data_IF_841316759380
#
_entry.id   IF_841316759380
#
_cell.length_a   1.000
_cell.length_b   1.000
_cell.length_c   1.000
_cell.angle_alpha   90.00
_cell.angle_beta   90.00
_cell.angle_gamma   90.00
#
_symmetry.space_group_name_H-M   'P 1'
#
loop_
_entity.id
_entity.type
_entity.pdbx_description
1 polymer ?
#
# COMPACT_ATOMS: atom_id res chain seq x y z
N UNK A 1 34.35 40.86 25.66
CA UNK A 1 33.38 40.47 24.83
C UNK A 1 32.31 39.08 25.41
N UNK A 2 31.29 39.41 24.52
CA UNK A 2 30.31 37.93 24.93
C UNK A 2 30.87 36.97 24.59
N UNK A 3 30.81 35.66 25.53
CA UNK A 3 31.65 34.78 25.10
C UNK A 3 30.21 33.63 25.00
N UNK A 4 30.27 33.34 23.80
CA UNK A 4 28.87 32.21 23.79
C UNK A 4 29.23 30.69 24.47
N UNK A 5 28.18 30.45 25.26
CA UNK A 5 28.35 29.16 26.15
C UNK A 5 27.62 27.77 25.43
N UNK A 6 26.38 28.54 24.44
CA UNK A 6 25.82 27.24 24.65
C UNK A 6 25.74 27.70 23.09
N UNK A 7 25.55 26.80 22.17
CA UNK A 7 25.00 26.18 20.33
C UNK A 7 24.01 25.27 20.60
N UNK A 8 22.96 25.98 20.11
CA UNK A 8 21.14 25.17 19.82
C UNK A 8 21.37 25.40 18.27
N UNK A 9 21.39 23.41 18.22
CA UNK A 9 21.57 22.85 16.46
C UNK A 9 20.18 22.56 16.56
N UNK A 10 19.09 22.96 17.37
CA UNK A 10 17.41 23.06 16.94
C UNK A 10 17.37 21.18 17.01
N UNK A 11 16.22 21.13 15.99
CA UNK A 11 15.58 20.06 16.16
C UNK A 11 15.93 19.21 14.26
N UNK A 12 15.32 18.34 13.90
CA UNK A 12 15.10 18.09 13.11
C UNK A 12 16.33 16.15 13.06
N UNK A 13 16.03 15.97 13.92
CA UNK A 13 17.04 14.22 13.81
C UNK A 13 15.23 13.78 13.35
N UNK A 14 15.38 13.03 11.92
CA UNK A 14 14.14 12.09 11.74
C UNK A 14 14.53 11.18 12.03
N UNK A 15 13.58 10.31 11.85
CA UNK A 15 12.80 8.90 12.37
C UNK A 15 12.36 8.36 10.82
N UNK A 16 12.64 7.45 11.33
CA UNK A 16 12.82 6.12 10.10
C UNK A 16 11.11 5.27 10.20
N UNK A 17 10.47 5.95 9.38
CA UNK A 17 8.87 5.48 9.71
C UNK A 17 8.96 4.35 8.40
N UNK A 18 9.32 4.28 7.65
CA UNK A 18 9.18 3.14 6.38
C UNK A 18 10.40 2.21 6.61
N UNK A 19 11.16 1.89 7.64
CA UNK A 19 11.84 1.09 7.51
C UNK A 19 13.36 1.02 6.47
N UNK A 20 12.97 1.88 5.74
CA UNK A 20 14.07 1.44 4.14
C UNK A 20 15.54 2.08 4.44
N UNK A 21 15.80 2.89 5.98
CA UNK A 21 17.04 3.92 5.89
C UNK A 21 17.37 4.64 4.93
N UNK A 22 16.54 4.86 3.57
CA UNK A 22 16.63 6.13 2.50
C UNK A 22 16.69 7.16 2.76
N UNK A 23 16.91 8.05 1.99
CA UNK A 23 16.79 9.54 1.76
C UNK A 23 15.31 9.48 1.48
N UNK A 24 14.06 8.89 1.52
CA UNK A 24 12.85 9.09 1.21
C UNK A 24 12.31 10.33 2.34
N UNK A 25 11.00 10.62 2.25
CA UNK A 25 10.60 12.20 3.02
C UNK A 25 9.89 11.32 4.61
N UNK A 26 9.71 10.01 4.45
CA UNK A 26 9.03 9.16 4.95
C UNK A 26 10.24 8.28 5.95
N UNK A 27 11.81 8.99 6.04
CA UNK A 27 12.89 8.03 6.13
C UNK A 27 14.11 8.96 6.47
N UNK A 28 15.24 7.85 6.72
CA UNK A 28 16.58 8.93 7.11
C UNK A 28 17.56 7.62 7.18
N UNK A 29 18.52 8.58 5.96
CA UNK A 29 19.65 7.48 5.78
C UNK A 29 20.78 7.91 6.70
N UNK A 30 21.01 8.42 7.63
CA UNK A 30 22.13 8.37 8.66
C UNK A 30 21.48 7.67 9.82
N UNK A 31 22.22 7.20 11.18
CA UNK A 31 21.90 7.04 12.23
C UNK A 31 21.87 8.42 13.13
N UNK A 32 21.89 8.17 14.68
CA UNK A 32 21.87 9.06 15.56
C UNK A 32 23.40 9.48 15.82
N UNK A 33 24.16 8.05 15.95
CA UNK A 33 25.42 8.52 16.07
C UNK A 33 26.07 8.89 15.00
N UNK A 34 25.88 8.81 13.74
CA UNK A 34 26.17 10.02 12.24
C UNK A 34 25.70 11.13 12.56
N UNK A 35 24.62 11.41 13.27
CA UNK A 35 24.30 12.52 12.96
C UNK A 35 25.01 13.35 14.13
N UNK A 36 25.49 12.90 15.46
CA UNK A 36 25.96 13.68 16.15
C UNK A 36 27.34 13.64 15.56
N UNK A 37 28.34 12.98 15.62
CA UNK A 37 29.75 12.91 15.05
C UNK A 37 29.51 14.05 14.13
N UNK A 38 28.51 14.27 13.38
CA UNK A 38 28.88 15.18 12.29
C UNK A 38 28.67 16.54 12.93
N UNK A 39 27.56 16.81 13.36
CA UNK A 39 27.58 18.21 14.35
C UNK A 39 28.83 18.43 15.28
N UNK A 40 28.96 17.81 15.79
CA UNK A 40 30.08 17.21 16.62
C UNK A 40 31.49 18.03 16.20
N UNK A 41 31.59 17.70 15.15
CA UNK A 41 32.80 17.64 13.89
C UNK A 41 32.82 19.30 13.75
N UNK A 42 32.23 19.43 12.96
CA UNK A 42 32.04 20.53 12.45
C UNK A 42 32.04 21.72 13.49
N UNK A 43 31.27 21.54 14.56
CA UNK A 43 31.34 22.71 15.61
C UNK A 43 32.77 22.82 16.36
N UNK A 44 33.61 21.99 16.23
CA UNK A 44 34.82 21.42 16.71
C UNK A 44 35.91 22.51 15.79
N UNK A 45 35.77 21.64 14.27
CA UNK A 45 36.39 22.51 13.45
C UNK A 45 36.87 24.19 13.17
N UNK A 46 35.32 24.53 13.38
CA UNK A 46 35.32 25.77 13.15
C UNK A 46 35.79 26.54 14.60
N UNK A 47 35.17 25.79 15.40
CA UNK A 47 35.87 26.35 16.98
C UNK A 47 37.75 26.40 16.62
N UNK A 48 38.04 25.44 16.26
CA UNK A 48 39.69 24.95 16.37
C UNK A 48 40.07 26.04 15.48
N UNK A 49 39.93 26.36 14.80
CA UNK A 49 40.74 27.34 13.49
C UNK A 49 40.18 28.74 13.66
N UNK A 50 38.94 28.80 14.78
CA UNK A 50 39.47 30.66 15.10
C UNK A 50 39.58 30.93 16.28
N UNK A 51 39.92 30.03 16.77
CA UNK A 51 40.51 29.97 18.35
C UNK A 51 39.31 30.43 19.20
N UNK A 52 38.25 29.68 19.33
CA UNK A 52 36.96 30.42 20.17
C UNK A 52 36.87 28.78 20.79
N UNK A 53 36.25 29.27 22.15
CA UNK A 53 36.10 28.28 23.38
C UNK A 53 35.28 27.30 22.56
N UNK A 54 35.40 25.95 22.72
CA UNK A 54 34.07 25.13 22.13
C UNK A 54 32.72 25.26 23.44
N UNK A 55 31.78 25.57 22.71
CA UNK A 55 30.61 25.79 23.55
C UNK A 55 30.17 24.47 23.77
N UNK A 56 28.63 24.59 24.66
CA UNK A 56 27.56 23.25 25.19
C UNK A 56 27.01 23.20 23.95
N UNK A 57 26.41 21.99 23.33
CA UNK A 57 25.95 21.89 22.25
C UNK A 57 24.27 21.39 23.21
N UNK A 58 23.04 22.09 22.53
CA UNK A 58 21.82 21.50 22.99
C UNK A 58 21.36 21.48 21.53
N UNK A 59 20.27 20.43 21.87
CA UNK A 59 19.39 19.79 20.57
C UNK A 59 17.58 19.93 21.04
N UNK A 60 16.82 20.14 20.08
CA UNK A 60 15.55 19.90 20.03
C UNK A 60 14.98 18.78 19.48
N UNK A 61 15.30 17.53 19.31
CA UNK A 61 14.85 16.68 19.16
C UNK A 61 13.66 15.96 19.51
N UNK A 62 12.66 16.91 19.05
CA UNK A 62 10.97 16.29 19.99
C UNK A 62 10.66 15.24 19.12
N UNK A 63 10.59 15.12 17.60
CA UNK A 63 10.18 14.15 16.99
C UNK A 63 10.75 12.29 17.24
N UNK A 64 12.13 12.59 17.37
CA UNK A 64 12.93 11.49 17.24
C UNK A 64 12.43 10.93 18.69
N UNK A 65 12.96 12.23 19.90
CA UNK A 65 11.79 11.41 21.08
C UNK A 65 10.71 10.65 21.55
N UNK A 66 9.88 11.14 20.64
CA UNK A 66 8.34 10.67 20.71
C UNK A 66 7.83 10.00 20.11
N UNK A 67 8.37 9.98 18.79
CA UNK A 67 7.83 9.15 17.50
C UNK A 67 7.21 7.68 17.94
N UNK A 68 7.93 6.79 19.00
CA UNK A 68 7.87 5.79 19.89
C UNK A 68 7.21 4.87 20.29
N UNK A 69 6.94 6.43 21.16
CA UNK A 69 6.10 6.02 22.52
C UNK A 69 4.93 5.59 22.59
N UNK A 70 4.00 6.06 21.83
CA UNK A 70 2.68 5.61 21.51
C UNK A 70 2.15 4.83 20.21
N UNK A 71 1.25 4.04 20.50
CA UNK A 71 0.80 2.68 19.68
C UNK A 71 -0.87 2.79 19.56
N UNK A 72 -1.27 3.04 18.29
CA UNK A 72 -2.55 2.89 18.40
C UNK A 72 -3.29 1.74 18.00
N UNK A 73 -4.18 1.27 18.87
CA UNK A 73 -4.89 -0.23 18.26
C UNK A 73 -6.01 0.10 17.89
N UNK A 74 -6.71 -0.84 17.10
CA UNK A 74 -8.02 -0.19 16.52
C UNK A 74 -8.68 -2.21 16.30
N UNK A 75 -9.58 -2.41 16.09
CA UNK A 75 -10.31 -3.68 15.53
C UNK A 75 -10.65 -3.19 13.97
N UNK A 76 -10.39 -4.16 13.53
CA UNK A 76 -11.12 -4.63 12.20
C UNK A 76 -13.06 -5.17 12.44
N UNK A 77 -13.89 -3.98 11.93
CA UNK A 77 -15.32 -4.02 12.11
C UNK A 77 -15.35 -4.92 10.62
N UNK A 78 -14.71 -5.49 9.86
CA UNK A 78 -15.38 -5.76 8.54
C UNK A 78 -14.10 -5.92 7.43
N UNK A 79 -14.84 -7.23 6.32
CA UNK A 79 -13.65 -7.35 5.30
C UNK A 79 -14.57 -7.27 4.39
N UNK A 80 -14.41 -6.47 3.17
CA UNK A 80 -14.95 -6.52 2.49
C UNK A 80 -13.98 -6.94 0.97
N UNK A 81 -14.31 -8.51 0.55
CA UNK A 81 -13.45 -8.83 -0.51
C UNK A 81 -14.24 -8.59 -1.93
N UNK A 82 -13.62 -7.73 -2.56
CA UNK A 82 -14.17 -6.92 -3.85
C UNK A 82 -14.30 -8.74 -4.95
N UNK A 83 -13.90 -9.39 -4.81
CA UNK A 83 -13.71 -10.47 -5.99
C UNK A 83 -13.77 -12.07 -4.95
N UNK A 84 -14.07 -12.22 -4.25
CA UNK A 84 -14.66 -13.68 -3.80
C UNK A 84 -15.29 -14.60 -4.09
N UNK A 85 -16.38 -14.05 -5.26
CA UNK A 85 -17.42 -14.96 -6.04
C UNK A 85 -16.77 -15.51 -6.87
N UNK A 86 -16.97 -16.86 -6.85
CA UNK A 86 -16.45 -17.72 -8.06
C UNK A 86 -17.04 -17.03 -9.40
N UNK A 87 -16.40 -16.98 -10.75
CA UNK A 87 -17.28 -16.78 -11.28
C UNK A 87 -16.40 -17.29 -12.33
N UNK A 88 -17.61 -18.67 -12.94
CA UNK A 88 -17.31 -19.80 -13.95
C UNK A 88 -17.93 -19.04 -15.38
N UNK A 89 -17.15 -18.88 -16.37
CA UNK A 89 -17.67 -18.74 -17.65
C UNK A 89 -18.62 -19.37 -18.21
N UNK A 90 -18.59 -20.79 -17.91
CA UNK A 90 -19.91 -21.36 -18.69
C UNK A 90 -21.19 -21.15 -18.07
N UNK A 91 -21.54 -20.77 -16.95
CA UNK A 91 -22.32 -19.93 -16.38
C UNK A 91 -22.90 -18.57 -17.35
N UNK A 92 -21.81 -17.98 -16.96
CA UNK A 92 -21.48 -16.32 -17.75
C UNK A 92 -22.14 -16.42 -19.28
N UNK A 93 -21.52 -17.73 -20.23
CA UNK A 93 -22.18 -18.12 -21.71
C UNK A 93 -23.28 -18.30 -21.41
N UNK A 94 -24.15 -19.37 -20.58
CA UNK A 94 -25.50 -20.07 -20.71
C UNK A 94 -26.47 -18.45 -20.27
N UNK A 95 -25.74 -17.84 -19.20
CA UNK A 95 -26.86 -16.73 -19.18
C UNK A 95 -27.21 -15.11 -19.47
N UNK A 96 -25.98 -14.46 -20.45
CA UNK A 96 -26.28 -13.55 -21.68
C UNK A 96 -25.57 -13.92 -23.07
N UNK A 97 -27.01 -12.89 -23.71
CA UNK A 97 -26.43 -13.03 -25.06
C UNK A 97 -25.76 -11.60 -25.51
N UNK A 98 -24.87 -10.71 -24.73
CA UNK A 98 -24.53 -9.55 -24.44
C UNK A 98 -22.86 -10.04 -25.15
N UNK A 99 -22.65 -9.08 -26.58
CA UNK A 99 -20.95 -9.67 -27.67
C UNK A 99 -20.09 -9.42 -26.57
N UNK A 100 -19.93 -8.29 -25.48
CA UNK A 100 -18.96 -7.93 -24.52
C UNK A 100 -18.95 -8.86 -23.26
N UNK A 101 -19.60 -9.09 -22.77
CA UNK A 101 -19.31 -10.40 -22.21
C UNK A 101 -19.26 -11.86 -22.20
N UNK A 102 -19.64 -12.11 -23.50
CA UNK A 102 -19.21 -13.01 -24.15
C UNK A 102 -18.12 -13.31 -24.05
N UNK A 103 -17.67 -11.92 -24.86
CA UNK A 103 -15.73 -12.09 -25.37
C UNK A 103 -15.02 -12.08 -23.67
N UNK A 104 -15.78 -11.79 -23.17
CA UNK A 104 -14.48 -11.27 -21.64
C UNK A 104 -14.59 -12.92 -20.83
N UNK A 105 -15.98 -13.34 -21.22
CA UNK A 105 -15.98 -14.98 -20.74
C UNK A 105 -15.26 -15.89 -21.23
N UNK A 106 -14.98 -16.03 -22.82
CA UNK A 106 -13.87 -16.24 -23.69
C UNK A 106 -12.74 -16.24 -23.38
N UNK A 107 -12.17 -14.95 -23.24
CA UNK A 107 -10.71 -14.51 -22.50
C UNK A 107 -10.49 -14.89 -21.28
N UNK A 108 -11.76 -15.57 -20.36
CA UNK A 108 -11.00 -16.24 -18.86
C UNK A 108 -10.97 -17.13 -19.52
N UNK A 109 -11.56 -18.24 -20.46
CA UNK A 109 -11.61 -19.49 -20.72
C UNK A 109 -10.02 -19.69 -21.18
N UNK A 110 -9.82 -18.90 -21.98
CA UNK A 110 -8.17 -19.11 -22.96
C UNK A 110 -6.83 -18.81 -22.22
N UNK A 111 -7.40 -17.79 -20.73
CA UNK A 111 -6.32 -17.14 -20.61
C UNK A 111 -4.96 -18.38 -19.93
N UNK A 112 -3.82 -18.04 -20.14
CA UNK A 112 -2.82 -18.97 -19.98
C UNK A 112 -1.36 -17.98 -19.62
N UNK A 113 -0.28 -18.62 -19.24
CA UNK A 113 0.78 -17.61 -18.99
C UNK A 113 1.04 -17.03 -20.42
N UNK A 114 1.25 -17.59 -21.51
CA UNK A 114 1.78 -17.10 -22.32
C UNK A 114 1.11 -15.83 -23.18
N UNK A 115 0.10 -16.05 -23.02
CA UNK A 115 -1.03 -15.01 -23.95
C UNK A 115 -1.61 -14.02 -22.30
N UNK A 116 -1.56 -13.99 -21.15
CA UNK A 116 -1.47 -13.62 -20.17
C UNK A 116 -1.99 -11.49 -20.30
N UNK A 117 -0.64 -11.29 -20.98
CA UNK A 117 -0.63 -9.96 -21.21
C UNK A 117 -1.73 -9.21 -22.15
N UNK A 118 -1.34 -10.26 -23.55
CA UNK A 118 -2.32 -9.99 -24.33
C UNK A 118 -4.08 -9.81 -23.45
N UNK A 119 -4.46 -11.24 -23.27
CA UNK A 119 -5.89 -10.78 -22.03
C UNK A 119 -5.70 -9.93 -21.83
N UNK A 120 -5.17 -9.65 -20.31
CA UNK A 120 -4.82 -8.45 -20.04
C UNK A 120 -5.48 -6.98 -20.91
N UNK A 121 -4.74 -6.62 -21.87
CA UNK A 121 -5.09 -5.73 -22.37
C UNK A 121 -6.70 -5.81 -22.87
N UNK A 122 -6.87 -7.06 -23.98
CA UNK A 122 -7.86 -7.15 -24.02
C UNK A 122 -9.25 -6.75 -23.30
N UNK A 123 -8.66 -7.43 -22.29
CA UNK A 123 -9.93 -7.12 -20.56
C UNK A 123 -10.00 -5.95 -20.20
N UNK A 124 -9.13 -5.07 -20.50
CA UNK A 124 -9.53 -3.91 -20.13
C UNK A 124 -10.17 -2.76 -21.19
N UNK A 125 -9.82 -3.32 -22.33
CA UNK A 125 -10.64 -2.58 -23.03
C UNK A 125 -12.24 -3.09 -22.94
N UNK A 126 -12.18 -4.13 -23.26
CA UNK A 126 -13.58 -4.98 -23.11
C UNK A 126 -14.76 -4.40 -21.77
N UNK A 127 -13.97 -4.38 -20.88
CA UNK A 127 -14.21 -3.60 -19.56
C UNK A 127 -15.00 -2.38 -19.83
N UNK A 128 -14.14 -1.50 -20.59
CA UNK A 128 -14.20 0.12 -20.98
C UNK A 128 -15.77 -0.03 -22.04
N UNK A 129 -15.80 -0.71 -22.54
CA UNK A 129 -17.20 -1.19 -23.49
C UNK A 129 -18.22 -1.61 -22.85
N UNK A 130 -18.04 -2.58 -21.71
CA UNK A 130 -19.26 -2.76 -21.11
C UNK A 130 -19.70 -1.46 -19.97
N UNK A 131 -18.39 -0.70 -19.55
CA UNK A 131 -18.82 0.51 -19.02
C UNK A 131 -19.96 1.16 -19.58
N UNK A 132 -19.15 1.89 -20.85
CA UNK A 132 -20.19 2.26 -22.06
C UNK A 132 -21.32 2.01 -21.89
N UNK A 133 -21.35 0.26 -22.91
CA UNK A 133 -23.29 0.10 -23.37
C UNK A 133 -24.17 0.27 -21.75
N UNK A 134 -23.52 -0.26 -20.82
CA UNK A 134 -24.43 0.00 -19.44
C UNK A 134 -24.68 1.29 -19.08
N UNK A 135 -23.50 2.13 -19.46
CA UNK A 135 -23.97 3.44 -19.14
C UNK A 135 -25.03 4.23 -20.02
N UNK A 136 -25.34 3.87 -21.32
CA UNK A 136 -25.82 3.84 -22.81
C UNK A 136 -27.35 3.41 -22.66
N UNK A 137 -27.37 2.58 -21.37
CA UNK A 137 -28.93 1.73 -20.75
C UNK A 137 -29.06 0.43 -22.51
N UNK A 138 -27.79 -0.35 -22.83
CA UNK A 138 -27.48 -1.49 -23.83
C UNK A 138 -27.68 -2.64 -22.87
N UNK A 139 -27.03 -2.74 -22.11
CA UNK A 139 -26.69 -4.06 -20.87
C UNK A 139 -27.44 -3.37 -19.75
N UNK A 140 -27.79 -5.00 -19.30
CA UNK A 140 -28.67 -5.01 -18.15
C UNK A 140 -27.20 -5.08 -16.82
N UNK A 141 -28.34 -4.92 -16.00
CA UNK A 141 -27.74 -5.28 -14.27
C UNK A 141 -26.61 -6.17 -14.14
N UNK A 142 -27.42 -6.89 -14.68
CA UNK A 142 -27.39 -8.44 -14.79
C UNK A 142 -26.18 -8.92 -15.18
N UNK A 143 -25.69 -8.56 -16.44
CA UNK A 143 -24.58 -8.66 -17.36
C UNK A 143 -23.76 -7.71 -16.91
N UNK A 144 -23.77 -6.96 -16.59
CA UNK A 144 -22.62 -5.44 -16.06
C UNK A 144 -22.15 -6.49 -14.86
N UNK A 145 -22.64 -7.29 -14.00
CA UNK A 145 -22.32 -8.37 -12.90
C UNK A 145 -21.50 -9.05 -13.36
N UNK A 146 -21.65 -9.97 -14.44
CA UNK A 146 -21.50 -11.09 -14.93
C UNK A 146 -19.89 -10.55 -15.56
N UNK A 147 -19.94 -9.14 -16.20
CA UNK A 147 -18.56 -8.79 -16.81
C UNK A 147 -17.74 -8.69 -15.86
N UNK A 148 -18.09 -8.11 -14.92
CA UNK A 148 -17.29 -6.98 -13.69
C UNK A 148 -16.58 -8.62 -13.11
N UNK A 149 -17.29 -9.61 -12.61
CA UNK A 149 -17.28 -10.62 -12.13
C UNK A 149 -16.16 -11.35 -13.26
N UNK A 150 -15.81 -11.59 -14.55
CA UNK A 150 -15.00 -12.28 -15.01
C UNK A 150 -13.67 -10.97 -15.36
N UNK A 151 -13.94 -9.91 -15.35
CA UNK A 151 -12.74 -9.90 -14.99
C UNK A 151 -12.19 -9.03 -14.23
N UNK A 152 -12.95 -9.26 -12.90
CA UNK A 152 -12.00 -9.71 -11.41
C UNK A 152 -10.80 -11.24 -11.32
N UNK A 153 -11.82 -12.36 -11.86
CA UNK A 153 -11.21 -13.33 -12.34
C UNK A 153 -9.92 -13.31 -12.68
N UNK A 154 -9.76 -12.75 -14.07
CA UNK A 154 -8.88 -12.53 -15.12
C UNK A 154 -7.72 -11.96 -14.17
N UNK A 155 -7.77 -10.83 -13.53
CA UNK A 155 -6.66 -10.02 -13.38
C UNK A 155 -5.90 -11.06 -12.00
N UNK A 156 -7.10 -11.47 -11.04
CA UNK A 156 -6.97 -12.15 -10.01
C UNK A 156 -5.31 -13.53 -10.83
N UNK A 157 -5.91 -14.06 -11.95
CA UNK A 157 -5.54 -15.44 -12.29
C UNK A 157 -4.45 -14.66 -12.99
N UNK A 158 -4.09 -13.81 -13.92
CA UNK A 158 -3.14 -12.99 -14.35
C UNK A 158 -1.98 -12.68 -13.41
N UNK A 159 -2.67 -11.85 -12.24
CA UNK A 159 -1.40 -11.97 -11.67
C UNK A 159 -0.72 -12.93 -10.37
N UNK A 160 -1.31 -14.20 -10.44
CA UNK A 160 -1.00 -15.17 -10.02
C UNK A 160 -0.19 -16.14 -11.36
N UNK A 161 -0.55 -16.06 -12.09
CA UNK A 161 0.43 -16.76 -13.34
C UNK A 161 1.91 -16.30 -13.49
N UNK A 162 2.18 -14.76 -13.48
CA UNK A 162 3.54 -14.28 -12.97
C UNK A 162 4.66 -15.03 -12.20
N UNK A 163 4.10 -15.95 -11.16
CA UNK A 163 5.03 -16.83 -10.83
C UNK A 163 5.75 -17.87 -11.46
N UNK A 164 4.80 -18.39 -12.61
CA UNK A 164 5.24 -19.28 -13.87
C UNK A 164 5.93 -18.71 -14.86
N UNK A 165 6.01 -17.37 -14.79
CA UNK A 165 6.89 -16.60 -15.94
C UNK A 165 8.26 -16.51 -15.53
N UNK A 166 9.15 -17.07 -16.32
CA UNK A 166 10.96 -16.42 -16.39
C UNK A 166 11.27 -14.93 -17.07
N UNK A 167 10.40 -14.34 -17.69
CA UNK A 167 10.47 -12.86 -17.55
C UNK A 167 8.72 -12.27 -17.50
N UNK A 168 8.94 -11.06 -16.41
CA UNK A 168 7.58 -10.79 -16.09
C UNK A 168 7.11 -9.69 -16.88
N UNK A 169 6.82 -9.06 -17.80
CA UNK A 169 6.26 -8.06 -18.22
C UNK A 169 5.89 -6.91 -17.28
N UNK A 170 5.70 -5.20 -17.47
CA UNK A 170 6.04 -4.14 -16.11
C UNK A 170 4.39 -4.11 -15.68
N UNK A 171 3.21 -4.13 -16.93
CA UNK A 171 2.36 -3.99 -16.81
C UNK A 171 1.55 -5.37 -15.34
N UNK A 172 1.70 -6.55 -15.70
CA UNK A 172 1.75 -7.59 -15.08
C UNK A 172 2.20 -7.81 -13.93
N UNK A 173 3.30 -6.80 -13.75
CA UNK A 173 4.17 -6.62 -11.93
C UNK A 173 3.47 -5.19 -11.57
N UNK A 174 2.80 -4.44 -12.30
CA UNK A 174 2.08 -3.09 -12.09
C UNK A 174 0.59 -3.88 -11.55
N UNK A 175 0.13 -5.05 -11.93
CA UNK A 175 -1.09 -5.27 -11.59
C UNK A 175 -1.22 -5.61 -9.64
N UNK A 176 -1.55 -5.30 -8.96
CA UNK A 176 -1.20 -5.81 -7.99
C UNK A 176 -1.79 -6.95 -7.90
N UNK A 177 -1.25 -7.43 -6.82
CA UNK A 177 -1.39 -9.14 -6.61
C UNK A 177 -2.90 -9.31 -6.08
N UNK A 178 -3.30 -8.90 -6.70
CA UNK A 178 -4.79 -8.62 -6.33
C UNK A 178 -5.59 -9.73 -6.04
N UNK A 179 -5.87 -9.55 -3.93
CA UNK A 179 -6.70 -10.11 -3.84
C UNK A 179 -6.45 -8.87 -2.24
N UNK A 180 -6.08 -7.70 -2.23
CA UNK A 180 -6.21 -6.58 -1.34
C UNK A 180 -8.07 -6.77 -1.05
N UNK A 181 -7.60 -7.44 0.29
CA UNK A 181 -9.15 -7.32 1.00
C UNK A 181 -8.95 -5.83 1.78
N UNK A 182 -10.57 -5.34 1.77
CA UNK A 182 -10.49 -4.09 2.15
C UNK A 182 -11.03 -4.16 3.37
N UNK A 183 -10.37 -3.74 4.65
CA UNK A 183 -9.89 -3.50 5.61
C UNK A 183 -11.01 -2.32 6.26
N UNK A 184 -12.67 -2.28 6.87
CA UNK A 184 -12.93 -1.48 7.60
C UNK A 184 -12.25 -1.47 8.85
N UNK A 185 -11.84 -0.49 9.27
CA UNK A 185 -11.00 -0.60 10.98
C UNK A 185 -11.93 0.77 11.58
N UNK A 186 -11.88 0.34 12.98
CA UNK A 186 -12.82 0.94 13.70
C UNK A 186 -12.11 2.42 14.42
N UNK A 187 -11.69 3.14 13.51
CA UNK A 187 -10.28 3.85 13.25
C UNK A 187 -11.15 5.61 12.65
N UNK A 188 -10.42 6.53 12.90
CA UNK A 188 -10.66 7.74 12.54
C UNK A 188 -9.30 8.10 12.06
N UNK A 189 -9.00 8.83 10.74
CA UNK A 189 -7.44 9.19 10.16
C UNK A 189 -7.18 10.04 10.92
N UNK A 190 -8.51 10.81 10.71
CA UNK A 190 -8.20 12.53 11.18
C UNK A 190 -8.51 12.76 12.46
N UNK A 191 -9.02 11.90 13.35
CA UNK A 191 -8.63 11.95 15.14
C UNK A 191 -7.75 11.47 15.20
N UNK A 192 -6.87 10.56 14.31
CA UNK A 192 -5.85 9.68 15.43
C UNK A 192 -4.22 9.78 14.52
N UNK A 193 -4.39 10.15 13.23
CA UNK A 193 -3.77 10.16 12.17
C UNK A 193 -3.54 11.29 11.61
N UNK A 194 -3.87 12.78 11.62
CA UNK A 194 -3.61 13.73 10.95
C UNK A 194 -2.22 13.83 10.02
N UNK A 195 -1.44 13.77 10.72
CA UNK A 195 -0.22 13.80 9.39
C UNK A 195 -0.15 12.71 8.05
N UNK A 196 -0.63 11.85 8.48
CA UNK A 196 -0.91 10.65 7.34
C UNK A 196 -2.31 11.63 6.28
N UNK A 197 -3.11 11.75 6.61
CA UNK A 197 -4.12 12.76 5.58
C UNK A 197 -3.28 13.98 5.15
N UNK A 198 -2.83 15.00 5.51
CA UNK A 198 -2.35 15.96 5.35
C UNK A 198 -1.03 16.31 4.99
N UNK A 199 -0.18 15.32 5.07
CA UNK A 199 1.52 15.27 4.62
C UNK A 199 1.57 14.02 3.97
N UNK A 200 0.76 13.01 3.83
CA UNK A 200 1.09 11.42 3.34
C UNK A 200 2.31 10.99 4.38
N UNK A 201 1.91 11.43 5.52
CA UNK A 201 3.06 10.40 6.22
C UNK A 201 2.85 9.11 6.55
N UNK A 202 3.96 8.54 6.38
CA UNK A 202 3.59 7.08 6.56
C UNK A 202 3.95 6.67 7.90
N UNK A 203 3.02 5.60 8.47
CA UNK A 203 3.32 4.27 9.83
C UNK A 203 3.14 3.26 9.61
N UNK A 204 3.57 2.42 10.49
CA UNK A 204 3.47 1.17 10.36
C UNK A 204 2.36 0.44 10.78
N UNK A 205 1.63 -0.36 10.16
CA UNK A 205 0.25 -0.64 10.12
C UNK A 205 0.50 -2.21 10.68
N UNK A 206 1.34 -2.89 11.92
CA UNK A 206 1.24 -4.58 11.26
C UNK A 206 -0.08 -5.02 12.32
N UNK A 207 -0.64 -6.76 11.73
CA UNK A 207 -1.50 -6.63 13.04
C UNK A 207 -1.12 -7.03 14.26
N UNK A 208 -2.05 -7.34 15.36
CA UNK A 208 -1.36 -7.02 16.81
C UNK A 208 -0.92 -8.74 16.81
N UNK A 209 -1.87 -9.84 16.67
CA UNK A 209 -1.17 -11.08 16.61
C UNK A 209 -1.27 -11.84 15.23
N UNK A 210 -0.48 -13.16 15.30
CA UNK A 210 -0.64 -13.98 14.34
C UNK A 210 0.70 -13.71 13.04
N UNK A 211 1.40 -12.75 13.94
CA UNK A 211 2.40 -12.04 12.65
C UNK A 211 3.66 -13.54 12.32
N UNK A 212 3.59 -14.64 12.68
CA UNK A 212 4.66 -15.91 12.54
C UNK A 212 3.45 -16.88 10.97
N UNK A 213 2.33 -16.21 11.38
CA UNK A 213 1.14 -17.07 10.51
C UNK A 213 1.50 -16.55 9.48
N UNK A 214 2.29 -16.75 8.11
CA UNK A 214 2.16 -15.86 6.85
C UNK A 214 1.18 -16.09 6.06
N UNK A 215 0.18 -15.46 6.58
CA UNK A 215 -1.06 -15.86 5.91
C UNK A 215 -2.14 -15.03 6.53
N UNK A 216 -3.29 -13.73 5.51
CA UNK A 216 -4.06 -12.94 6.20
C UNK A 216 -5.44 -13.56 7.52
N UNK A 217 -5.22 -12.46 8.14
CA UNK A 217 -6.53 -12.82 8.98
C UNK A 217 -7.93 -13.13 8.60
N UNK A 218 -7.66 -14.67 8.69
CA UNK A 218 -8.96 -15.22 8.59
C UNK A 218 -10.30 -14.49 9.31
N UNK A 219 -11.22 -13.55 8.50
CA UNK A 219 -12.65 -13.79 8.95
C UNK A 219 -13.39 -14.81 9.75
N UNK A 220 -13.28 -14.88 11.24
CA UNK A 220 -13.86 -16.26 11.86
C UNK A 220 -15.28 -15.03 11.94
N UNK A 221 -16.49 -15.82 10.72
CA UNK A 221 -17.66 -16.08 11.05
C UNK A 221 -18.26 -16.42 12.07
N UNK A 222 -18.18 -15.54 13.38
CA UNK A 222 -18.91 -16.27 14.59
C UNK A 222 -20.54 -16.31 14.46
N UNK A 223 -20.85 -17.80 13.28
CA UNK A 223 -22.14 -18.23 13.64
C UNK A 223 -22.27 -18.62 15.10
N UNK A 224 -22.94 -17.59 15.96
CA UNK A 224 -23.54 -17.81 17.01
C UNK A 224 -24.41 -18.91 17.20
N UNK A 225 -24.33 -20.03 16.91
CA UNK A 225 -25.69 -20.80 17.40
C UNK A 225 -26.29 -20.88 18.68
N UNK A 226 -27.31 -19.89 18.96
CA UNK A 226 -28.09 -20.77 20.40
C UNK A 226 -28.08 -22.06 20.43
#
# INVERSE_FOLDING_TARGET
>A
MPVMNYMDVGGGLAVDYDGSKTASESSMNYTVEEYARDVVWIIKETCDQTGAPHPTIATEFGRATVAYHSVLVFEVLGIANTFSTPCDPETVLAATQAPAIINMAQLLQELSPKNAMETLHDAVELRQDILQEFSLGLLSIEDRAFGDQAWALLNTISGLMTDQMHYIPEDLRRLPRLRTDTYFCNLSIFQSLPDNWAVDQIFPIPPVNRLNAGGRPAASSSRTSH
#
